data_IF_252512666234
#
_entry.id   IF_252512666234
#
_cell.length_a   1.000
_cell.length_b   1.000
_cell.length_c   1.000
_cell.angle_alpha   90.00
_cell.angle_beta   90.00
_cell.angle_gamma   90.00
#
_symmetry.space_group_name_H-M   'P 1'
#
loop_
_entity.id
_entity.type
_entity.pdbx_description
1 polymer ?
#
# COMPACT_ATOMS: atom_id res chain seq x y z
N UNK A 1 19.73 -11.97 0.94
CA UNK A 1 18.21 -11.90 1.25
C UNK A 1 16.92 -11.68 0.64
N UNK A 2 17.46 -10.12 0.58
CA UNK A 2 16.35 -9.13 -0.06
C UNK A 2 16.07 -8.84 -1.45
N UNK A 3 17.40 -9.21 -2.45
CA UNK A 3 17.43 -9.25 -3.54
C UNK A 3 16.89 -10.29 -3.64
N UNK A 4 17.14 -11.40 -3.59
CA UNK A 4 16.36 -13.04 -3.55
C UNK A 4 15.14 -12.83 -3.46
N UNK A 5 14.50 -12.41 -2.74
CA UNK A 5 12.88 -12.20 -2.40
C UNK A 5 12.02 -11.24 -3.45
N UNK A 6 12.79 -10.53 -3.59
CA UNK A 6 12.60 -9.50 -5.20
C UNK A 6 12.48 -10.49 -6.13
N UNK A 7 13.24 -11.04 -6.66
CA UNK A 7 13.26 -12.11 -7.63
C UNK A 7 12.72 -13.16 -7.68
N UNK A 8 12.36 -13.97 -6.83
CA UNK A 8 11.70 -15.01 -6.10
C UNK A 8 9.91 -14.51 -6.22
N UNK A 9 9.68 -13.38 -5.78
CA UNK A 9 8.22 -12.69 -5.77
C UNK A 9 8.11 -12.14 -7.35
N UNK A 10 9.20 -12.05 -7.93
CA UNK A 10 9.13 -11.49 -9.20
C UNK A 10 8.99 -10.01 -9.36
N UNK A 11 9.03 -9.34 -8.36
CA UNK A 11 9.07 -7.54 -8.28
C UNK A 11 10.37 -7.28 -8.71
N UNK A 12 10.94 -8.05 -9.17
CA UNK A 12 12.35 -7.31 -9.66
C UNK A 12 12.80 -8.70 -10.85
N UNK A 13 13.69 -8.29 -11.67
CA UNK A 13 14.27 -9.55 -12.97
C UNK A 13 15.28 -9.04 -13.16
N UNK A 14 16.44 -9.86 -13.69
CA UNK A 14 17.79 -9.78 -13.96
C UNK A 14 17.48 -9.45 -15.19
N UNK A 15 18.27 -8.18 -15.61
CA UNK A 15 18.23 -7.88 -17.17
C UNK A 15 19.47 -7.24 -17.27
N UNK A 16 20.13 -7.84 -18.91
CA UNK A 16 21.05 -6.95 -19.76
C UNK A 16 21.26 -5.07 -19.46
N UNK A 17 22.69 -5.05 -18.86
CA UNK A 17 22.66 -3.36 -18.66
C UNK A 17 22.47 -2.90 -19.87
N UNK A 18 22.63 -3.17 -21.15
CA UNK A 18 22.43 -2.40 -22.53
C UNK A 18 21.13 -2.27 -22.39
N UNK A 19 20.30 -2.91 -21.73
CA UNK A 19 18.21 -2.85 -21.81
C UNK A 19 18.25 -1.83 -20.86
N UNK A 20 18.89 -1.30 -19.74
CA UNK A 20 19.24 -0.08 -19.38
C UNK A 20 19.14 1.12 -19.82
N UNK A 21 18.41 2.09 -19.70
CA UNK A 21 18.42 3.71 -19.82
C UNK A 21 19.02 4.00 -18.46
N UNK A 22 18.54 3.52 -17.48
CA UNK A 22 19.29 3.91 -15.91
C UNK A 22 19.62 3.29 -15.16
N UNK A 23 20.47 2.88 -14.41
CA UNK A 23 21.12 1.98 -13.17
C UNK A 23 21.17 3.13 -11.81
N UNK A 24 20.21 3.01 -11.02
CA UNK A 24 20.30 3.65 -10.22
C UNK A 24 21.23 3.08 -8.63
N UNK A 25 21.89 3.98 -7.98
CA UNK A 25 22.37 3.29 -6.96
C UNK A 25 21.60 2.51 -5.70
N UNK A 26 21.56 1.63 -5.01
CA UNK A 26 20.87 0.55 -4.31
C UNK A 26 21.84 0.68 -2.88
N UNK A 27 20.90 1.49 -2.01
CA UNK A 27 21.58 1.77 -0.74
C UNK A 27 20.34 0.44 0.56
N UNK A 28 20.76 0.51 1.82
CA UNK A 28 20.56 0.08 2.79
C UNK A 28 20.66 0.28 3.81
N UNK A 29 18.90 1.03 4.60
CA UNK A 29 18.68 1.24 5.62
C UNK A 29 18.50 0.34 6.42
N UNK A 30 19.50 0.58 7.97
CA UNK A 30 18.73 -0.40 9.30
C UNK A 30 17.55 0.37 9.36
N UNK A 31 16.61 -0.31 10.24
CA UNK A 31 15.44 0.40 10.78
C UNK A 31 15.43 -1.08 11.64
N UNK A 32 15.63 -0.71 13.12
CA UNK A 32 15.43 -1.79 14.35
C UNK A 32 16.61 -2.82 13.86
N UNK A 33 15.13 -3.90 13.80
CA UNK A 33 15.75 -5.32 13.46
C UNK A 33 15.44 -5.47 11.83
N UNK A 34 15.54 -4.72 11.36
CA UNK A 34 14.80 -4.84 9.96
C UNK A 34 15.98 -3.77 8.39
N UNK A 35 16.55 -4.44 7.61
CA UNK A 35 17.46 -3.74 6.85
C UNK A 35 15.94 -3.59 5.81
N UNK A 36 16.13 -1.86 5.34
CA UNK A 36 15.27 -1.71 4.05
C UNK A 36 16.32 -1.32 3.06
N UNK A 37 16.14 -2.14 1.69
CA UNK A 37 16.65 -1.49 0.52
C UNK A 37 15.94 -0.64 -0.30
N UNK A 38 16.71 0.61 -0.70
CA UNK A 38 16.42 1.63 -1.04
C UNK A 38 17.18 1.70 -2.48
N UNK A 39 16.10 2.04 -3.24
CA UNK A 39 16.53 2.65 -4.55
C UNK A 39 16.69 4.15 -4.95
N UNK A 40 17.74 4.34 -5.16
CA UNK A 40 18.16 5.77 -5.18
C UNK A 40 17.38 6.49 -6.27
N UNK A 41 16.30 6.52 -6.77
CA UNK A 41 15.47 7.40 -7.64
C UNK A 41 15.22 8.72 -7.97
N UNK A 42 16.33 9.31 -7.45
CA UNK A 42 16.61 11.04 -7.72
C UNK A 42 16.62 11.33 -8.33
N UNK A 43 17.42 11.20 -9.24
CA UNK A 43 17.40 11.47 -11.28
C UNK A 43 16.83 11.07 -11.88
N UNK A 44 16.01 9.68 -11.63
CA UNK A 44 15.03 9.39 -12.14
C UNK A 44 13.67 9.92 -12.34
N UNK A 45 13.27 10.37 -10.44
CA UNK A 45 12.06 10.91 -10.59
C UNK A 45 12.10 12.55 -10.85
N UNK A 46 13.38 13.42 -11.20
CA UNK A 46 13.70 14.52 -11.86
C UNK A 46 12.84 14.97 -12.97
N UNK A 47 13.01 14.12 -13.73
CA UNK A 47 12.16 13.87 -15.23
C UNK A 47 10.96 13.04 -15.26
N UNK A 48 10.68 12.93 -13.96
CA UNK A 48 8.29 12.49 -13.73
C UNK A 48 8.03 13.47 -13.45
N UNK A 49 6.67 13.59 -14.20
CA UNK A 49 5.73 14.55 -13.72
C UNK A 49 4.81 13.48 -12.98
N UNK A 50 4.47 14.03 -11.74
CA UNK A 50 3.84 13.54 -10.46
C UNK A 50 2.27 14.22 -10.87
N UNK A 51 1.54 13.73 -10.87
CA UNK A 51 0.03 14.38 -10.81
C UNK A 51 -0.17 14.64 -9.25
N UNK A 52 -0.80 15.70 -9.14
CA UNK A 52 -1.40 16.20 -7.61
C UNK A 52 -2.71 15.27 -7.31
N UNK A 53 -2.54 14.94 -6.06
CA UNK A 53 -3.66 14.22 -5.10
C UNK A 53 -3.70 14.39 -3.79
N UNK A 54 -4.92 13.95 -3.54
CA UNK A 54 -4.85 14.13 -2.05
C UNK A 54 -5.61 12.79 -1.40
N UNK A 55 -4.69 12.24 -0.66
CA UNK A 55 -4.89 11.09 0.58
C UNK A 55 -6.59 10.86 1.47
N UNK A 56 -7.63 10.40 1.49
CA UNK A 56 -8.51 10.44 2.20
C UNK A 56 -7.66 9.93 3.62
N UNK A 57 -7.94 10.44 4.87
CA UNK A 57 -7.50 9.82 5.83
C UNK A 57 -8.58 10.03 7.08
N UNK A 58 -7.29 10.44 8.36
CA UNK A 58 -7.77 11.30 9.68
C UNK A 58 -9.18 12.56 9.79
N UNK A 59 -8.99 13.62 8.47
CA UNK A 59 -9.88 14.49 7.98
C UNK A 59 -11.52 13.76 7.37
N UNK A 60 -11.56 12.76 7.34
CA UNK A 60 -12.86 11.62 7.12
C UNK A 60 -13.45 10.93 8.11
N UNK A 61 -12.44 11.06 9.19
CA UNK A 61 -13.41 10.23 10.27
C UNK A 61 -13.78 11.25 10.93
N UNK A 62 -14.12 12.27 11.17
CA UNK A 62 -15.18 12.95 11.40
C UNK A 62 -16.36 13.49 10.84
N UNK A 63 -16.49 13.00 9.69
CA UNK A 63 -17.73 13.04 8.61
C UNK A 63 -18.43 11.37 8.60
N UNK A 64 -17.69 10.37 8.86
CA UNK A 64 -18.45 9.15 8.55
C UNK A 64 -18.42 8.09 9.86
N UNK A 65 -17.40 8.27 10.67
CA UNK A 65 -17.56 7.97 11.98
C UNK A 65 -18.84 8.43 12.85
N UNK A 66 -19.47 7.10 13.82
CA UNK A 66 -20.69 7.84 14.35
C UNK A 66 -20.50 7.09 15.77
N UNK A 67 -21.03 7.46 16.76
CA UNK A 67 -21.20 7.10 18.05
C UNK A 67 -21.76 5.66 18.03
N UNK A 68 -21.27 4.80 18.61
CA UNK A 68 -21.72 3.13 18.86
C UNK A 68 -21.12 2.51 17.43
N UNK A 69 -20.28 3.22 16.55
CA UNK A 69 -19.60 2.83 15.23
C UNK A 69 -19.17 0.87 16.02
N UNK A 70 -19.33 0.04 14.83
CA UNK A 70 -18.10 -1.23 15.22
C UNK A 70 -16.98 -0.99 14.15
N UNK A 71 -15.76 -0.90 14.04
CA UNK A 71 -14.54 -0.49 13.34
C UNK A 71 -14.03 -1.50 13.37
N UNK A 72 -12.99 -1.88 12.11
CA UNK A 72 -11.99 -2.87 11.52
C UNK A 72 -11.13 -2.32 10.92
N UNK A 73 -10.04 -2.46 10.84
CA UNK A 73 -8.70 -2.00 10.16
C UNK A 73 -7.86 -2.96 9.27
N UNK A 74 -7.37 -2.85 7.99
CA UNK A 74 -6.54 -3.57 7.26
C UNK A 74 -5.51 -2.62 7.18
N UNK A 75 -4.29 -3.41 7.40
CA UNK A 75 -2.63 -2.68 6.79
C UNK A 75 -2.90 -3.91 5.74
N UNK A 76 -2.30 -3.42 4.72
CA UNK A 76 -1.58 -4.13 3.41
C UNK A 76 -0.06 -4.41 3.65
N UNK A 77 0.22 -5.95 3.07
CA UNK A 77 1.40 -5.66 3.17
C UNK A 77 2.41 -5.05 1.89
N UNK A 78 3.50 -5.05 2.18
CA UNK A 78 4.44 -4.14 0.99
C UNK A 78 4.04 -3.65 -0.29
N UNK A 79 2.71 -2.49 0.14
CA UNK A 79 1.22 -2.17 -0.76
C UNK A 79 1.83 -2.30 -2.10
N UNK A 80 3.11 -0.82 -2.55
CA UNK A 80 4.14 -0.81 -4.23
C UNK A 80 4.19 -1.60 -4.50
N UNK A 81 4.53 -3.03 -4.17
CA UNK A 81 5.16 -4.02 -4.98
C UNK A 81 3.91 -5.24 -5.60
N UNK A 82 2.96 -4.80 -4.93
CA UNK A 82 1.39 -5.75 -5.49
C UNK A 82 1.35 -4.71 -7.17
N UNK A 83 1.80 -3.55 -7.16
CA UNK A 83 1.40 -3.00 -9.01
C UNK A 83 2.16 -3.20 -9.86
N UNK A 84 2.71 -4.26 -10.90
CA UNK A 84 3.28 -4.47 -11.86
C UNK A 84 2.91 -2.56 -12.81
N UNK A 85 4.12 -2.65 -12.68
CA UNK A 85 4.69 -1.26 -13.66
C UNK A 85 5.16 -2.01 -15.18
N UNK A 86 4.62 -1.33 -16.21
CA UNK A 86 4.26 -1.57 -17.69
C UNK A 86 5.80 -1.62 -18.48
N UNK A 87 6.18 -2.93 -19.09
CA UNK A 87 7.34 -3.31 -19.58
C UNK A 87 8.40 -2.06 -20.13
N UNK A 88 7.41 -1.22 -20.63
CA UNK A 88 8.80 -0.04 -21.51
C UNK A 88 9.07 0.99 -20.27
N UNK A 89 8.64 0.69 -19.17
CA UNK A 89 9.37 1.84 -17.83
C UNK A 89 10.75 1.24 -17.24
N UNK A 90 10.43 -0.45 -17.20
CA UNK A 90 11.61 -1.45 -16.32
C UNK A 90 13.08 -0.58 -16.75
N UNK A 91 13.39 -0.18 -18.27
CA UNK A 91 14.58 0.06 -18.38
C UNK A 91 15.58 1.41 -17.70
N UNK A 92 14.14 2.05 -16.76
CA UNK A 92 14.76 3.43 -16.04
C UNK A 92 14.85 3.16 -14.55
N UNK A 93 14.14 2.11 -14.26
CA UNK A 93 14.18 1.32 -12.73
C UNK A 93 15.18 0.16 -12.53
N UNK A 94 16.57 0.27 -13.14
CA UNK A 94 17.45 -0.75 -13.02
C UNK A 94 18.12 -0.51 -12.16
N UNK A 95 19.30 -1.05 -11.13
CA UNK A 95 19.97 -0.93 -10.12
C UNK A 95 21.04 -2.20 -10.36
N UNK A 96 22.24 -2.36 -10.01
CA UNK A 96 23.34 -3.27 -9.78
C UNK A 96 23.48 -3.99 -8.66
N UNK A 97 23.43 -5.25 -8.05
CA UNK A 97 23.50 -5.60 -7.20
C UNK A 97 24.86 -7.02 -7.54
N UNK A 98 26.20 -7.20 -6.76
CA UNK A 98 26.91 -8.13 -7.04
C UNK A 98 27.29 -8.36 -8.69
N UNK A 99 27.71 -7.60 -9.32
CA UNK A 99 28.12 -7.52 -10.52
C UNK A 99 26.70 -7.74 -11.42
N UNK A 100 25.60 -7.66 -11.03
CA UNK A 100 24.54 -7.90 -12.02
C UNK A 100 23.77 -6.72 -12.09
N UNK A 101 23.12 -6.59 -13.33
CA UNK A 101 21.58 -5.89 -13.16
C UNK A 101 20.54 -6.28 -13.97
N UNK A 102 19.54 -6.16 -12.96
CA UNK A 102 18.03 -6.23 -11.92
C UNK A 102 17.36 -4.96 -12.58
N UNK A 103 16.17 -4.70 -12.71
CA UNK A 103 15.10 -3.59 -13.16
C UNK A 103 13.98 -4.62 -12.01
N UNK A 104 13.62 -3.61 -11.62
CA UNK A 104 11.92 -3.33 -11.03
C UNK A 104 10.70 -3.73 -12.05
N UNK A 105 9.99 -4.57 -11.85
CA UNK A 105 8.84 -5.52 -12.36
C UNK A 105 7.39 -4.17 -12.05
N UNK A 106 7.45 -4.28 -10.45
CA UNK A 106 6.21 -3.55 -9.25
C UNK A 106 7.10 -2.01 -8.73
N UNK A 107 5.79 -1.44 -8.35
CA UNK A 107 6.46 -0.06 -7.90
C UNK A 107 7.58 0.08 -7.14
N UNK A 108 8.69 0.20 -7.33
CA UNK A 108 9.63 0.62 -5.82
C UNK A 108 9.35 1.85 -4.94
N UNK A 109 9.80 1.48 -3.66
CA UNK A 109 9.96 2.24 -2.86
C UNK A 109 10.72 3.21 -3.23
N UNK A 110 10.86 4.80 -3.50
CA UNK A 110 11.29 6.12 -4.00
C UNK A 110 11.94 6.64 -5.32
N UNK A 111 10.58 5.67 -5.54
CA UNK A 111 9.49 6.12 -6.95
C UNK A 111 8.59 6.87 -6.87
N UNK A 112 8.72 8.79 -7.57
CA UNK A 112 7.64 9.47 -7.23
C UNK A 112 6.63 9.23 -7.07
N UNK A 113 5.80 8.46 -8.59
CA UNK A 113 4.69 8.32 -8.76
C UNK A 113 3.82 7.20 -8.10
N UNK A 114 4.63 6.23 -7.32
CA UNK A 114 4.47 5.11 -6.84
C UNK A 114 3.07 5.63 -5.57
N UNK A 115 3.06 6.51 -4.58
CA UNK A 115 2.22 7.14 -3.89
C UNK A 115 1.09 7.06 -4.38
N UNK A 116 1.01 7.88 -5.43
CA UNK A 116 0.14 8.56 -6.71
C UNK A 116 -0.71 7.22 -6.79
N UNK A 117 0.36 6.05 -8.18
CA UNK A 117 -0.99 4.90 -8.26
C UNK A 117 -1.18 4.16 -7.70
N UNK A 118 -0.74 4.14 -6.25
CA UNK A 118 -0.93 3.11 -5.59
C UNK A 118 -2.31 3.64 -4.52
N UNK A 119 -2.56 5.11 -4.62
CA UNK A 119 -3.76 5.30 -4.03
C UNK A 119 -4.66 5.66 -4.99
N UNK A 120 -4.86 5.73 -6.11
CA UNK A 120 -5.42 5.80 -6.99
C UNK A 120 -6.42 4.44 -7.14
N UNK A 121 -5.42 3.00 -7.22
CA UNK A 121 -6.05 1.71 -7.70
C UNK A 121 -6.69 1.94 -5.91
N UNK A 122 -5.66 2.11 -4.83
CA UNK A 122 -7.50 1.71 -3.35
C UNK A 122 -8.47 2.48 -3.71
N UNK A 123 -8.48 3.53 -3.61
CA UNK A 123 -9.64 4.45 -4.25
C UNK A 123 -10.63 4.23 -5.26
N UNK A 124 -10.60 3.41 -6.27
CA UNK A 124 -11.41 2.44 -7.16
C UNK A 124 -11.52 1.19 -6.03
N UNK A 125 -11.30 0.54 -5.35
CA UNK A 125 -11.40 -0.44 -4.17
C UNK A 125 -12.98 0.12 -3.16
N UNK A 126 -12.18 1.45 -2.94
CA UNK A 126 -13.14 2.18 -1.99
C UNK A 126 -14.76 2.80 -2.65
N UNK A 127 -14.14 3.06 -3.56
CA UNK A 127 -15.62 3.47 -4.53
C UNK A 127 -16.37 2.03 -4.61
N UNK A 128 -16.05 0.96 -5.35
CA UNK A 128 -16.57 0.24 -5.22
C UNK A 128 -17.33 0.00 -3.97
N UNK A 129 -16.90 -0.35 -2.47
CA UNK A 129 -17.34 -0.62 -1.87
C UNK A 129 -18.01 0.49 -1.45
N UNK A 130 -18.19 1.38 -1.26
CA UNK A 130 -18.65 2.37 -1.07
C UNK A 130 -20.61 2.63 -1.80
N UNK A 131 -20.54 2.50 -3.13
CA UNK A 131 -21.71 1.90 -4.18
C UNK A 131 -22.28 0.94 -3.21
N UNK A 132 -21.48 -0.35 -2.36
CA UNK A 132 -22.30 -1.11 -1.59
C UNK A 132 -22.83 -0.99 -0.45
N UNK A 133 -22.66 0.48 -0.20
CA UNK A 133 -22.85 1.13 1.48
C UNK A 133 -21.85 1.09 2.55
N UNK A 134 -20.79 0.44 1.97
CA UNK A 134 -19.93 0.16 3.10
C UNK A 134 -19.14 2.12 3.09
N UNK A 135 -19.30 2.06 4.63
CA UNK A 135 -18.14 3.68 4.77
C UNK A 135 -16.99 2.81 4.95
N UNK A 136 -15.77 3.72 4.53
CA UNK A 136 -14.57 3.40 4.33
C UNK A 136 -13.18 4.58 4.11
N UNK A 137 -12.38 4.42 4.55
CA UNK A 137 -11.34 5.52 4.73
C UNK A 137 -10.21 4.72 4.27
N UNK A 138 -9.54 5.26 3.13
CA UNK A 138 -8.23 4.11 2.69
C UNK A 138 -6.97 5.39 3.05
N UNK A 139 -6.40 5.12 3.65
CA UNK A 139 -4.98 5.60 3.24
C UNK A 139 -3.90 4.97 3.20
N UNK A 140 -3.20 4.89 1.91
CA UNK A 140 -2.10 4.16 1.11
C UNK A 140 -2.58 2.66 1.64
N UNK A 141 -1.74 2.22 2.86
CA UNK A 141 -1.90 0.57 2.88
C UNK A 141 -2.85 0.30 4.61
N UNK A 142 -3.07 1.29 4.98
CA UNK A 142 -3.98 1.62 6.12
C UNK A 142 -5.33 1.96 6.04
N UNK A 143 -6.20 0.66 6.06
CA UNK A 143 -7.67 1.15 5.50
C UNK A 143 -8.90 0.89 6.49
N UNK A 144 -9.75 1.55 6.88
CA UNK A 144 -10.37 1.84 7.79
C UNK A 144 -11.73 1.89 7.54
N UNK A 145 -12.40 0.63 8.43
CA UNK A 145 -14.29 0.79 7.88
C UNK A 145 -14.68 1.14 9.28
N UNK A 146 -16.04 1.27 8.97
CA UNK A 146 -16.91 1.58 9.98
C UNK A 146 -18.81 0.98 9.25
N UNK A 147 -19.13 0.29 10.83
CA UNK A 147 -20.33 -0.64 10.40
C UNK A 147 -20.95 0.06 11.62
N UNK A 148 -22.66 0.05 11.42
CA UNK A 148 -23.50 0.46 12.81
C UNK A 148 -23.55 -0.72 13.98
N UNK A 149 -23.18 -1.77 13.37
CA UNK A 149 -23.32 -3.15 13.90
C UNK A 149 -22.29 -4.31 13.86
N UNK A 150 -21.92 -4.47 15.05
CA UNK A 150 -21.05 -5.88 14.98
C UNK A 150 -20.89 -6.95 13.96
N UNK A 151 -22.56 -7.48 13.96
CA UNK A 151 -22.76 -8.65 12.93
C UNK A 151 -22.11 -8.04 11.94
N UNK A 152 -22.97 -7.05 11.01
CA UNK A 152 -22.23 -5.91 9.80
C UNK A 152 -20.79 -6.00 9.63
N UNK A 153 -20.37 -5.75 10.82
CA UNK A 153 -19.01 -5.22 10.49
C UNK A 153 -18.18 -6.45 9.97
N UNK A 154 -18.63 -7.86 10.53
CA UNK A 154 -17.91 -8.97 10.83
C UNK A 154 -17.95 -9.23 9.29
N UNK A 155 -18.69 -8.99 8.86
CA UNK A 155 -19.68 -9.64 7.65
C UNK A 155 -18.72 -9.29 6.41
N UNK A 156 -18.97 -7.62 6.91
CA UNK A 156 -18.07 -6.90 5.77
C UNK A 156 -16.88 -7.25 5.44
N UNK A 157 -16.28 -7.28 7.14
CA UNK A 157 -14.38 -7.65 6.63
C UNK A 157 -14.33 -8.93 5.76
N UNK A 158 -14.92 -10.04 6.60
CA UNK A 158 -14.74 -11.48 5.48
C UNK A 158 -14.75 -10.66 3.83
N UNK A 159 -15.97 -10.35 3.49
CA UNK A 159 -16.50 -10.25 2.10
C UNK A 159 -15.53 -9.15 1.57
N UNK A 160 -14.73 -8.36 2.31
CA UNK A 160 -13.16 -6.91 2.02
C UNK A 160 -12.04 -8.08 1.65
N UNK A 161 -11.67 -8.70 2.74
CA UNK A 161 -10.67 -9.72 2.53
C UNK A 161 -10.60 -10.96 1.49
N UNK A 162 -11.79 -10.82 1.23
CA UNK A 162 -12.04 -11.83 -0.15
C UNK A 162 -11.68 -10.30 -1.45
N UNK A 163 -12.45 -9.85 -1.29
CA UNK A 163 -12.37 -8.56 -2.34
C UNK A 163 -10.62 -8.35 -2.42
N UNK A 164 -9.88 -8.36 -1.23
CA UNK A 164 -8.77 -7.91 -1.58
C UNK A 164 -7.92 -8.90 -2.55
N UNK A 165 -8.00 -9.96 -2.07
CA UNK A 165 -7.15 -11.04 -2.26
C UNK A 165 -7.62 -11.73 -4.05
N UNK A 166 -9.16 -11.05 -4.16
CA UNK A 166 -9.44 -11.16 -5.65
C UNK A 166 -8.69 -10.35 -6.63
N UNK A 167 -8.55 -9.08 -5.83
CA UNK A 167 -7.65 -7.86 -6.18
C UNK A 167 -6.22 -8.10 -6.36
N UNK A 168 -5.46 -9.75 -5.93
CA UNK A 168 -4.22 -9.73 -5.76
C UNK A 168 -3.56 -8.89 -4.77
N UNK A 169 -4.22 -8.17 -4.13
CA UNK A 169 -3.97 -7.31 -2.34
C UNK A 169 -3.08 -8.21 -1.69
N UNK A 170 -2.60 -8.34 -1.05
CA UNK A 170 -1.87 -9.24 0.48
C UNK A 170 -1.92 -8.13 1.49
N UNK A 171 -3.01 -8.72 2.65
CA UNK A 171 -2.90 -8.46 4.41
C UNK A 171 -2.14 -8.58 4.18
N UNK A 172 -1.68 -7.54 5.95
CA UNK A 172 -0.58 -7.81 6.76
C UNK A 172 -1.26 -8.31 7.93
N UNK A 173 -1.85 -9.76 8.52
CA UNK A 173 -2.59 -9.93 9.00
C UNK A 173 -2.23 -10.08 10.53
N UNK A 174 -1.07 -9.47 10.93
CA UNK A 174 -0.33 -9.27 12.34
C UNK A 174 -0.83 -7.48 12.59
N UNK A 175 -0.92 -6.29 11.45
CA UNK A 175 -0.66 -5.62 11.44
C UNK A 175 -2.23 -4.94 11.61
N UNK A 176 -3.49 -5.83 10.55
CA UNK A 176 -4.39 -5.36 10.81
C UNK A 176 -5.34 -5.75 11.83
N UNK A 177 -6.21 -5.71 11.89
CA UNK A 177 -7.85 -5.58 13.06
C UNK A 177 -8.62 -5.71 12.69
N UNK A 178 -8.49 -7.32 12.22
CA UNK A 178 -9.81 -7.77 11.74
C UNK A 178 -10.85 -8.25 12.23
N UNK A 179 -10.84 -8.45 13.71
CA UNK A 179 -11.83 -8.40 14.55
C UNK A 179 -12.47 -7.43 14.88
N UNK A 180 -13.52 -6.78 14.54
CA UNK A 180 -14.14 -5.39 14.97
C UNK A 180 -14.53 -5.05 16.42
N UNK A 181 -14.21 -3.84 16.89
CA UNK A 181 -14.34 -3.00 17.97
C UNK A 181 -14.75 -1.90 17.92
N UNK A 182 -14.87 -1.05 18.78
CA UNK A 182 -15.31 0.25 19.13
C UNK A 182 -13.99 0.93 19.77
N UNK A 183 -13.17 0.47 19.85
CA UNK A 183 -11.86 0.91 20.16
C UNK A 183 -11.14 0.65 19.21
N UNK A 184 -10.25 1.77 18.67
CA UNK A 184 -9.44 1.02 17.39
C UNK A 184 -8.24 2.36 17.24
N UNK A 185 -7.26 2.22 17.29
CA UNK A 185 -5.89 3.11 16.74
C UNK A 185 -5.65 2.84 15.47
N UNK A 186 -5.67 4.29 14.83
CA UNK A 186 -5.67 4.42 13.15
C UNK A 186 -5.14 5.49 12.91
N UNK A 187 -3.77 5.63 12.23
CA UNK A 187 -3.22 6.14 11.58
C UNK A 187 -2.52 7.65 12.93
N UNK A 188 -2.24 6.41 13.91
CA UNK A 188 -1.59 7.24 15.46
C UNK A 188 -3.02 8.16 16.07
N UNK A 189 -4.07 7.78 15.74
CA UNK A 189 -5.18 8.50 16.43
C UNK A 189 -6.05 7.52 17.41
N UNK A 190 -6.46 7.18 18.68
CA UNK A 190 -7.44 6.01 19.16
C UNK A 190 -8.11 7.07 18.98
N UNK A 191 -9.05 5.77 17.89
CA UNK A 191 -10.94 6.24 17.59
C UNK A 191 -11.45 5.30 19.02
N UNK A 192 -12.51 6.23 19.81
CA UNK A 192 -13.03 5.82 20.91
C UNK A 192 -14.64 6.11 20.32
N UNK A 193 -15.07 5.22 19.40
CA UNK A 193 -16.57 5.07 18.92
C UNK A 193 -17.72 5.20 19.98
N UNK A 194 -17.61 4.73 20.87
CA UNK A 194 -18.47 4.01 22.22
C UNK A 194 -18.74 5.63 22.87
N UNK A 195 -17.52 6.65 23.09
CA UNK A 195 -17.58 7.33 23.77
C UNK A 195 -17.74 8.89 23.00
N UNK A 196 -18.03 8.64 21.54
CA UNK A 196 -18.42 9.36 20.68
C UNK A 196 -16.76 10.37 19.85
N UNK A 197 -15.82 10.01 20.87
CA UNK A 197 -14.73 10.86 20.46
C UNK A 197 -13.38 10.11 19.51
#
# INVERSE_FOLDING_TARGET
MAILELTETGAAIQIPAAKLRCISPLNVVEQKDKCRMILDLRKVNDAIIVPKFKYEGLNRVADLARQGDWMFSIDLKSGYHHVDIHPSCWTFLGFEFDGRTYAFRSLPFGLATAPFVFTQLIKQLARRWREQGVRVIPYVDDILFLCSTQAHAQATCQRIVIDLKAAGLVLNSKKSKLIPTQHLRFLGVELDTQAGR
#
